data_IF_847189078975
#
_entry.id   IF_847189078975
#
_cell.length_a   1.000
_cell.length_b   1.000
_cell.length_c   1.000
_cell.angle_alpha   90.00
_cell.angle_beta   90.00
_cell.angle_gamma   90.00
#
_symmetry.space_group_name_H-M   'P 1'
#
loop_
_entity.id
_entity.type
_entity.pdbx_description
1 polymer ?
#
# COMPACT_ATOMS: atom_id res chain seq x y z
N UNK A 1 -7.24 -8.78 13.92
CA UNK A 1 -6.80 -8.38 12.45
C UNK A 1 -6.92 -6.83 12.28
N UNK A 2 -5.99 -5.80 11.73
CA UNK A 2 -6.03 -4.38 11.43
C UNK A 2 -6.56 -4.65 10.13
N UNK A 3 -7.78 -3.49 10.24
CA UNK A 3 -8.82 -2.66 9.77
C UNK A 3 -8.16 -2.01 8.66
N UNK A 4 -8.13 -2.02 7.30
CA UNK A 4 -8.41 -1.11 6.21
C UNK A 4 -9.21 -0.25 5.56
N UNK A 5 -9.23 0.92 5.22
CA UNK A 5 -10.14 1.79 4.70
C UNK A 5 -9.03 2.53 3.53
N UNK A 6 -9.38 2.35 2.46
CA UNK A 6 -9.30 3.01 1.41
C UNK A 6 -9.82 3.74 1.07
N UNK A 7 -9.07 5.52 1.12
CA UNK A 7 -9.83 6.78 0.79
C UNK A 7 -9.02 7.61 -0.06
N UNK A 8 -9.58 7.66 -1.65
CA UNK A 8 -9.16 8.22 -2.32
C UNK A 8 -9.69 8.96 -3.28
N UNK A 9 -9.56 9.50 -4.45
CA UNK A 9 -10.30 10.10 -5.31
C UNK A 9 -10.58 9.29 -6.41
N UNK A 10 -12.14 9.52 -6.66
CA UNK A 10 -12.85 8.73 -7.39
C UNK A 10 -12.64 6.90 -7.35
N UNK A 11 -12.96 5.94 -8.03
CA UNK A 11 -13.27 4.71 -8.39
C UNK A 11 -11.78 4.39 -7.83
N UNK A 12 -10.38 5.19 -7.75
CA UNK A 12 -8.81 4.47 -7.49
C UNK A 12 -9.09 2.99 -6.34
N UNK A 13 -9.47 3.66 -5.16
CA UNK A 13 -9.48 2.62 -4.22
C UNK A 13 -10.18 1.28 -4.11
N UNK A 14 -11.43 1.27 -4.85
CA UNK A 14 -11.84 0.25 -5.71
C UNK A 14 -11.34 -1.06 -6.71
N UNK A 15 -10.09 -0.26 -7.52
CA UNK A 15 -9.69 -0.70 -9.00
C UNK A 15 -8.35 -1.47 -7.93
N UNK A 16 -7.53 -0.49 -6.90
CA UNK A 16 -6.91 -1.23 -6.18
C UNK A 16 -7.70 -2.18 -5.06
N UNK A 17 -8.13 -2.16 -4.94
CA UNK A 17 -8.77 -3.12 -4.24
C UNK A 17 -8.66 -4.37 -4.83
N UNK A 18 -9.44 -4.63 -6.02
CA UNK A 18 -9.81 -5.29 -7.01
C UNK A 18 -8.39 -6.09 -7.68
N UNK A 19 -7.37 -5.17 -7.92
CA UNK A 19 -6.39 -5.53 -8.12
C UNK A 19 -5.17 -5.98 -7.24
N UNK A 20 -5.59 -6.22 -5.72
CA UNK A 20 -4.99 -6.83 -4.69
C UNK A 20 -5.59 -8.03 -4.67
N UNK A 21 -7.15 -8.26 -4.52
CA UNK A 21 -7.65 -9.35 -4.14
C UNK A 21 -7.42 -10.24 -5.81
N UNK A 22 -7.26 -10.01 -6.65
CA UNK A 22 -6.50 -10.66 -7.66
C UNK A 22 -5.69 -11.59 -7.30
N UNK A 23 -4.77 -10.62 -6.72
CA UNK A 23 -3.28 -11.67 -6.25
C UNK A 23 -3.18 -12.71 -4.93
N UNK A 24 -4.12 -11.87 -3.58
CA UNK A 24 -4.21 -12.75 -2.80
C UNK A 24 -5.31 -13.09 -2.45
N UNK A 25 -6.55 -13.11 -3.28
CA UNK A 25 -7.83 -13.29 -2.96
C UNK A 25 -8.87 -12.55 -2.19
N UNK A 26 -9.87 -12.61 -1.85
CA UNK A 26 -11.10 -11.34 -1.40
C UNK A 26 -10.70 -11.50 0.08
N UNK A 27 -10.94 -10.05 0.25
CA UNK A 27 -10.12 -9.76 1.70
C UNK A 27 -11.51 -9.28 2.36
N UNK A 28 -11.28 -9.74 4.09
CA UNK A 28 -12.40 -8.93 5.05
C UNK A 28 -11.69 -7.64 5.82
N UNK A 29 -12.47 -7.20 6.31
CA UNK A 29 -12.11 -6.16 7.54
C UNK A 29 -11.37 -5.03 6.52
N UNK A 30 -11.95 -4.52 5.34
CA UNK A 30 -11.60 -3.74 4.17
C UNK A 30 -12.76 -3.37 3.89
N UNK A 31 -12.74 -1.78 3.89
CA UNK A 31 -13.43 -0.84 2.84
C UNK A 31 -12.83 0.21 2.03
N UNK A 32 -13.41 1.32 1.40
CA UNK A 32 -13.72 2.17 0.11
C UNK A 32 -14.21 3.44 0.49
N UNK A 33 -13.94 4.56 0.44
CA UNK A 33 -14.32 5.85 0.38
C UNK A 33 -13.97 6.64 -0.37
N UNK A 34 -14.97 7.03 -1.38
CA UNK A 34 -14.44 7.52 -2.73
C UNK A 34 -14.62 9.17 -2.42
N UNK A 35 -13.85 9.79 -2.51
CA UNK A 35 -14.20 11.47 -2.74
C UNK A 35 -14.02 11.93 -3.64
N UNK A 36 -14.84 12.71 -4.23
CA UNK A 36 -15.66 13.58 -5.26
C UNK A 36 -15.21 15.03 -5.06
N UNK A 37 -14.92 15.77 -6.25
CA UNK A 37 -14.81 16.88 -6.02
C UNK A 37 -15.61 18.09 -5.53
N UNK A 38 -16.74 17.78 -5.69
CA UNK A 38 -18.08 18.66 -5.10
C UNK A 38 -18.31 17.45 -3.55
N UNK A 39 -17.77 16.73 -3.13
CA UNK A 39 -18.03 16.45 -1.76
C UNK A 39 -17.90 17.76 -0.76
N UNK A 40 -18.76 17.22 0.23
CA UNK A 40 -18.72 18.09 1.39
C UNK A 40 -18.30 17.44 2.66
N UNK A 41 -17.39 18.24 3.01
CA UNK A 41 -16.23 17.18 3.84
C UNK A 41 -16.58 17.32 5.29
N UNK A 42 -17.79 17.88 6.05
CA UNK A 42 -18.65 16.96 7.20
C UNK A 42 -18.84 15.92 6.95
N UNK A 43 -19.77 15.75 5.59
CA UNK A 43 -20.80 14.50 5.71
C UNK A 43 -19.77 13.26 5.54
N UNK A 44 -18.52 13.75 4.17
CA UNK A 44 -17.15 12.74 4.16
C UNK A 44 -16.45 11.97 5.09
N UNK A 45 -16.57 13.15 6.58
CA UNK A 45 -15.99 12.79 7.58
C UNK A 45 -16.57 11.46 8.79
N UNK A 46 -18.17 11.74 8.42
CA UNK A 46 -18.94 10.91 9.21
C UNK A 46 -18.91 9.31 8.75
N UNK A 47 -19.08 9.42 6.95
CA UNK A 47 -18.94 8.16 6.47
C UNK A 47 -17.10 7.60 6.43
N UNK A 48 -16.57 8.55 6.47
CA UNK A 48 -15.13 7.44 7.00
C UNK A 48 -15.30 7.12 8.77
N UNK A 49 -15.54 7.84 9.27
CA UNK A 49 -15.72 7.01 11.23
C UNK A 49 -16.10 6.52 11.05
N UNK A 50 -17.70 5.93 10.22
CA UNK A 50 -18.97 4.85 10.08
C UNK A 50 -17.78 3.46 9.43
N UNK A 51 -17.21 3.95 8.18
CA UNK A 51 -15.82 2.98 7.79
C UNK A 51 -15.02 2.49 8.61
N UNK A 52 -13.84 3.24 9.17
CA UNK A 52 -13.21 2.84 10.53
C UNK A 52 -14.46 2.17 11.81
N UNK A 53 -15.10 2.92 11.54
CA UNK A 53 -15.96 1.70 12.66
C UNK A 53 -16.05 0.16 12.35
N UNK A 54 -16.69 0.03 10.98
CA UNK A 54 -17.28 -0.86 10.41
C UNK A 54 -15.72 -2.21 10.49
N UNK A 55 -14.61 -1.45 10.10
CA UNK A 55 -13.64 -2.91 9.81
C UNK A 55 -12.82 -2.71 11.25
N UNK A 56 -12.77 -2.03 12.20
CA UNK A 56 -11.51 -2.19 13.40
C UNK A 56 -12.67 -3.40 14.29
N UNK A 57 -11.88 -4.32 14.84
CA UNK A 57 -12.29 -5.53 15.56
C UNK A 57 -11.15 -5.17 16.57
N UNK A 58 -10.43 -4.30 17.02
CA UNK A 58 -9.82 -3.88 18.15
C UNK A 58 -8.45 -3.62 17.85
N UNK A 59 -7.66 -4.13 17.08
CA UNK A 59 -6.25 -3.98 16.26
C UNK A 59 -5.99 -2.78 15.66
N UNK A 60 -6.58 -2.13 15.62
CA UNK A 60 -6.41 -0.81 14.99
C UNK A 60 -6.69 -0.58 13.42
N UNK A 61 -6.86 0.27 12.92
CA UNK A 61 -7.20 0.47 11.27
C UNK A 61 -5.70 1.52 10.29
N UNK A 62 -6.00 0.97 9.17
CA UNK A 62 -4.77 1.77 8.38
C UNK A 62 -5.83 2.15 7.36
N UNK A 63 -5.25 3.35 7.40
CA UNK A 63 -6.38 4.84 6.56
C UNK A 63 -4.88 4.57 5.29
N UNK A 64 -5.42 4.12 3.87
CA UNK A 64 -4.62 4.18 2.68
C UNK A 64 -4.98 5.34 1.47
N UNK A 65 -4.63 6.06 1.37
CA UNK A 65 -4.41 7.41 0.75
C UNK A 65 -3.79 7.01 -0.71
N UNK A 66 -4.39 8.08 -1.71
CA UNK A 66 -3.51 8.06 -3.14
C UNK A 66 -2.30 9.24 -2.75
N UNK A 67 -2.67 10.02 -1.99
CA UNK A 67 -1.24 11.35 -2.25
C UNK A 67 -1.72 11.85 -1.18
N UNK A 68 -0.67 12.74 -0.64
CA UNK A 68 -0.88 13.36 0.96
C UNK A 68 -1.01 14.97 0.11
N UNK A 69 -1.50 15.49 1.05
CA UNK A 69 -2.05 17.05 0.37
C UNK A 69 -3.16 17.35 -0.43
N UNK A 70 -3.79 16.04 -0.50
CA UNK A 70 -5.26 15.90 -0.83
C UNK A 70 -6.32 15.73 -0.16
N UNK A 71 -7.31 16.06 -0.60
CA UNK A 71 -9.06 16.31 0.21
C UNK A 71 -8.71 14.81 0.62
N UNK A 72 -9.41 13.65 0.41
CA UNK A 72 -8.73 12.17 0.66
C UNK A 72 -7.77 11.78 1.77
N UNK A 73 -6.49 12.46 2.18
CA UNK A 73 -5.29 12.48 2.83
C UNK A 73 -5.48 13.57 4.09
N UNK A 74 -6.27 14.73 3.90
CA UNK A 74 -6.60 15.57 4.87
C UNK A 74 -7.66 14.88 5.60
N UNK A 75 -8.58 14.58 5.00
CA UNK A 75 -9.57 13.87 5.50
C UNK A 75 -9.37 12.52 6.71
N UNK A 76 -8.43 11.84 6.28
CA UNK A 76 -7.70 10.52 7.12
C UNK A 76 -6.89 11.17 7.85
N UNK A 77 -6.03 12.30 7.62
CA UNK A 77 -5.27 12.69 8.83
C UNK A 77 -6.09 13.26 10.28
N UNK A 78 -7.40 13.96 9.84
CA UNK A 78 -8.43 14.42 10.46
C UNK A 78 -8.75 13.58 11.63
N UNK A 79 -8.70 11.88 11.32
CA UNK A 79 -8.94 10.84 12.18
C UNK A 79 -7.86 10.06 12.80
N UNK A 80 -6.36 11.11 12.73
CA UNK A 80 -5.43 10.29 13.55
C UNK A 80 -6.05 10.21 15.07
N UNK A 81 -5.40 8.95 15.35
CA UNK A 81 -5.71 8.40 16.71
C UNK A 81 -4.63 7.74 17.22
N UNK A 82 -3.63 8.13 17.96
CA UNK A 82 -2.32 7.10 18.28
C UNK A 82 -2.59 5.83 19.13
N UNK A 83 -1.77 5.01 18.12
CA UNK A 83 -2.29 3.67 18.31
C UNK A 83 -3.15 2.49 18.05
N UNK A 84 -4.33 3.42 17.38
CA UNK A 84 -5.32 3.19 17.01
C UNK A 84 -5.61 3.30 15.59
N UNK A 85 -5.62 4.48 15.11
CA UNK A 85 -5.95 4.66 13.28
C UNK A 85 -4.72 5.75 13.28
N UNK A 86 -4.07 5.09 12.14
CA UNK A 86 -3.09 5.46 11.17
C UNK A 86 -3.08 5.45 9.70
N UNK A 87 -2.50 6.80 9.19
CA UNK A 87 -2.93 7.05 7.48
C UNK A 87 -1.28 6.83 6.96
N UNK A 88 -1.63 5.75 5.65
CA UNK A 88 -0.30 5.69 4.75
C UNK A 88 -1.10 6.00 3.25
N UNK A 89 -0.17 7.12 3.23
CA UNK A 89 -0.39 7.96 1.39
C UNK A 89 0.30 7.36 0.63
N UNK A 90 0.71 7.16 -0.63
CA UNK A 90 0.92 7.09 -1.96
C UNK A 90 0.59 5.44 -2.17
N UNK A 91 -0.33 4.59 -1.90
CA UNK A 91 -0.75 3.82 -1.91
C UNK A 91 -0.95 3.20 -3.33
N UNK A 92 -0.55 1.63 -3.31
CA UNK A 92 -0.09 1.25 -4.62
C UNK A 92 -0.65 -0.70 -4.35
N UNK A 93 -0.39 -1.18 -5.49
CA UNK A 93 -0.40 -2.73 -5.25
C UNK A 93 0.15 -3.34 -4.50
N UNK A 94 1.78 -3.39 -4.27
CA UNK A 94 2.66 -3.95 -3.58
C UNK A 94 2.33 -3.72 -1.98
N UNK A 95 1.90 -2.40 -1.82
CA UNK A 95 1.62 -2.22 -0.22
C UNK A 95 0.33 -3.20 0.12
N UNK A 96 -0.32 -2.90 -0.69
CA UNK A 96 -1.43 -3.70 -0.11
C UNK A 96 -1.64 -5.08 -0.10
N UNK A 97 -0.85 -6.23 -1.37
CA UNK A 97 -0.11 -7.16 -0.99
C UNK A 97 0.46 -7.56 -0.24
N UNK A 98 1.02 -6.60 0.66
CA UNK A 98 2.01 -6.93 1.81
C UNK A 98 1.09 -7.12 2.70
N UNK A 99 0.66 -6.04 2.99
CA UNK A 99 -0.57 -5.24 4.16
C UNK A 99 -1.61 -7.05 4.54
N UNK A 100 -2.18 -7.53 3.32
CA UNK A 100 -2.80 -8.12 3.56
C UNK A 100 -2.25 -9.74 3.96
N UNK A 101 -0.87 -9.83 3.81
CA UNK A 101 -0.25 -10.82 4.27
C UNK A 101 0.20 -10.61 6.00
N UNK A 102 0.66 -9.20 6.35
CA UNK A 102 0.75 -9.30 7.82
C UNK A 102 -0.04 -9.60 8.70
N UNK A 103 -1.17 -8.26 8.11
CA UNK A 103 -1.62 -7.88 9.18
C UNK A 103 -2.60 -8.14 10.81
N UNK A 104 -2.73 -9.96 10.45
CA UNK A 104 -2.93 -10.67 11.08
C UNK A 104 -2.24 -10.94 12.26
N UNK A 105 -0.54 -10.53 12.22
CA UNK A 105 0.58 -10.74 13.28
C UNK A 105 1.15 -10.04 13.42
N UNK A 106 0.76 -8.58 12.90
CA UNK A 106 2.24 -7.43 13.78
C UNK A 106 1.10 -6.37 14.10
N UNK A 107 1.58 -5.43 14.56
CA UNK A 107 1.81 -3.98 14.66
C UNK A 107 0.62 -3.08 14.31
N UNK A 108 0.06 -2.25 14.49
CA UNK A 108 -0.65 -1.17 13.31
C UNK A 108 0.61 -0.16 12.71
N UNK A 109 1.55 0.03 13.56
CA UNK A 109 2.84 0.82 13.22
C UNK A 109 3.77 -0.31 12.74
N UNK A 110 4.14 -1.94 12.53
CA UNK A 110 5.39 -2.45 11.63
C UNK A 110 4.18 -2.74 10.57
N UNK A 111 3.20 -2.69 10.77
CA UNK A 111 2.10 -2.56 8.95
C UNK A 111 2.27 -1.80 8.08
N UNK A 112 2.34 -0.54 9.09
CA UNK A 112 2.75 0.69 7.69
C UNK A 112 4.00 0.88 7.60
N UNK A 113 4.96 0.43 8.40
CA UNK A 113 6.23 0.38 7.94
C UNK A 113 6.51 -0.49 6.67
N UNK A 114 6.23 -1.95 6.81
CA UNK A 114 6.61 -2.82 6.23
C UNK A 114 5.78 -2.87 4.99
N UNK A 115 4.67 -2.02 4.77
CA UNK A 115 3.99 -1.64 3.42
C UNK A 115 4.58 -0.76 3.23
N UNK A 116 5.16 0.65 3.51
CA UNK A 116 5.60 1.84 3.12
C UNK A 116 7.06 0.64 1.96
N UNK A 117 7.99 0.19 2.89
CA UNK A 117 9.24 -0.50 2.56
C UNK A 117 8.46 -1.20 1.15
N UNK A 118 7.56 -1.93 1.32
CA UNK A 118 7.46 -2.63 0.27
C UNK A 118 6.60 -1.87 -1.00
N UNK A 119 5.96 -0.82 -0.61
CA UNK A 119 5.54 0.24 -2.45
C UNK A 119 6.98 0.92 -2.68
N UNK A 120 7.58 1.32 -1.51
CA UNK A 120 9.00 1.96 -2.18
C UNK A 120 10.20 0.89 -3.22
N UNK A 121 9.66 -0.36 -2.61
CA UNK A 121 10.58 -1.77 -3.36
C UNK A 121 10.54 -1.52 -4.30
N UNK A 122 9.19 -1.74 -4.97
CA UNK A 122 8.53 -1.41 -5.90
C UNK A 122 8.67 -0.81 -7.12
N UNK A 123 8.82 0.66 -6.37
CA UNK A 123 8.75 1.77 -7.18
C UNK A 123 9.85 1.56 -8.49
N UNK A 124 10.47 1.07 -9.50
CA UNK A 124 11.93 1.47 -9.90
C UNK A 124 11.21 1.37 -11.50
N UNK A 125 12.49 2.03 -12.00
CA UNK A 125 12.73 1.91 -13.43
C UNK A 125 12.83 0.49 -14.39
N UNK A 126 12.26 -0.28 -14.85
CA UNK A 126 12.79 -1.17 -14.90
C UNK A 126 14.46 -1.33 -15.73
N UNK A 127 15.04 -0.42 -16.70
CA UNK A 127 16.29 -0.23 -16.76
C UNK A 127 17.51 0.07 -15.98
N UNK A 128 16.89 0.13 -14.60
CA UNK A 128 17.63 -0.40 -13.58
C UNK A 128 17.57 -1.27 -12.61
N UNK A 129 16.80 -2.12 -13.34
CA UNK A 129 16.37 -3.83 -12.41
C UNK A 129 17.69 -4.75 -13.17
N UNK A 130 18.47 -5.53 -12.58
CA UNK A 130 19.29 -6.43 -12.96
C UNK A 130 18.69 -7.65 -14.26
N UNK A 131 18.99 -7.77 -15.24
CA UNK A 131 18.10 -8.97 -16.30
C UNK A 131 17.31 -10.05 -15.07
N UNK A 132 18.21 -10.40 -14.33
CA UNK A 132 17.24 -11.17 -13.26
C UNK A 132 15.84 -10.97 -12.51
N UNK A 133 15.62 -9.56 -12.50
CA UNK A 133 14.77 -9.29 -11.94
C UNK A 133 13.30 -9.27 -13.17
N UNK A 134 14.03 -8.86 -14.34
CA UNK A 134 12.84 -8.53 -15.35
C UNK A 134 12.47 -9.85 -15.75
N UNK A 135 12.74 -11.05 -15.58
CA UNK A 135 12.26 -12.40 -15.41
C UNK A 135 10.80 -13.09 -15.02
N UNK A 136 10.27 -11.65 -13.70
CA UNK A 136 9.01 -11.92 -13.24
C UNK A 136 9.92 -12.65 -11.73
N UNK A 137 8.52 -12.78 -10.90
CA UNK A 137 8.47 -13.32 -9.71
C UNK A 137 9.14 -14.98 -9.40
N UNK A 138 8.94 -15.70 -10.43
CA UNK A 138 9.30 -16.77 -10.66
C UNK A 138 10.91 -17.24 -10.84
N UNK A 139 11.74 -15.75 -11.45
CA UNK A 139 13.31 -16.04 -11.69
C UNK A 139 13.99 -15.66 -10.39
N UNK A 140 13.46 -15.27 -8.87
CA UNK A 140 14.08 -14.77 -8.06
C UNK A 140 14.53 -15.78 -7.05
N UNK A 141 13.76 -17.43 -7.17
CA UNK A 141 14.10 -18.47 -6.33
C UNK A 141 15.93 -18.71 -6.76
N UNK A 142 16.84 -18.21 -5.84
CA UNK A 142 18.33 -18.60 -5.82
C UNK A 142 18.32 -19.42 -4.32
N UNK A 143 18.01 -20.83 -4.11
CA UNK A 143 17.95 -21.30 -2.49
C UNK A 143 17.16 -20.95 -1.72
N UNK A 144 17.20 -21.65 -0.74
CA UNK A 144 15.74 -21.65 0.32
C UNK A 144 15.57 -20.18 0.86
N UNK A 145 16.23 -19.18 0.71
CA UNK A 145 15.92 -17.91 1.41
C UNK A 145 15.49 -16.91 0.59
N UNK A 146 14.88 -15.54 1.17
CA UNK A 146 14.08 -14.49 0.60
C UNK A 146 15.03 -13.86 0.24
N UNK A 147 14.99 -13.47 -1.36
CA UNK A 147 15.98 -12.82 -1.29
C UNK A 147 15.72 -11.51 -1.24
N UNK A 148 17.15 -11.03 0.07
CA UNK A 148 17.43 -9.64 0.13
C UNK A 148 17.28 -8.65 -1.18
N UNK A 149 16.27 -8.53 -1.45
CA UNK A 149 16.73 -6.97 -2.68
C UNK A 149 17.41 -6.29 -2.21
N UNK A 150 18.92 -6.28 -2.45
CA UNK A 150 19.78 -5.04 -2.36
C UNK A 150 19.48 -3.48 -2.39
N UNK A 151 19.97 -2.68 -1.26
CA UNK A 151 19.31 -1.53 -1.23
C UNK A 151 18.74 -0.50 -2.83
N UNK A 152 18.20 0.22 -2.75
CA UNK A 152 18.42 1.08 -4.38
C UNK A 152 19.69 1.44 -4.19
N UNK A 153 20.90 1.66 -4.00
CA UNK A 153 21.34 2.59 -3.78
C UNK A 153 22.79 1.35 -4.06
N UNK A 154 22.65 0.20 -4.28
CA UNK A 154 23.61 -0.61 -5.22
C UNK A 154 23.29 -1.01 -6.93
N UNK A 155 22.52 -0.20 -7.17
CA UNK A 155 21.86 -0.52 -8.47
C UNK A 155 22.70 0.53 -9.49
N UNK A 156 23.26 1.75 -8.89
CA UNK A 156 23.55 2.96 -9.43
C UNK A 156 24.96 2.68 -9.78
N UNK A 157 25.48 1.55 -9.01
CA UNK A 157 26.62 1.58 -9.54
C UNK A 157 27.68 0.97 -10.86
N UNK A 158 26.81 0.26 -11.67
CA UNK A 158 27.19 -0.62 -12.69
C UNK A 158 27.22 0.45 -14.35
N UNK A 159 28.62 0.69 -14.84
CA UNK A 159 28.51 1.23 -16.32
C UNK A 159 27.84 0.39 -17.43
N UNK A 160 26.88 0.83 -18.05
CA UNK A 160 26.24 0.46 -19.39
C UNK A 160 27.10 -0.31 -20.44
N UNK A 161 27.18 -1.38 -20.21
CA UNK A 161 27.78 -2.17 -22.05
C UNK A 161 26.69 -1.79 -22.46
N UNK A 162 26.34 -0.81 -23.49
CA UNK A 162 25.54 -0.53 -24.89
C UNK A 162 26.14 -1.47 -25.40
N UNK A 163 25.28 -2.41 -26.15
CA UNK A 163 25.35 -3.40 -27.03
C UNK A 163 25.67 -2.95 -28.12
N UNK A 164 26.88 -2.86 -29.06
CA UNK A 164 26.87 -1.92 -30.22
C UNK A 164 26.31 -3.07 -31.66
N UNK A 165 25.45 -2.49 -32.10
CA UNK A 165 24.75 -3.20 -32.87
C UNK A 165 24.07 -2.87 -34.18
#
# INVERSE_FOLDING_TARGET
MIGMVLVTHGELGETLRRAMEHVVGPQRQMSTLNIEAEDDPVLRRGDLQAAIAGVDTGDGVLLLTDMFGSTPSNLAISTLEDGRVEVLAGVNVPMLVKLAQIRNGHTLAECADLAEGAGRKYISTASHLPPQCLGGARSCLYGDRPAEVPPQAAYRAAPRRVAAG
#
